data_IF_673203868440
#
_entry.id   IF_673203868440
#
_cell.length_a   1.000
_cell.length_b   1.000
_cell.length_c   1.000
_cell.angle_alpha   90.00
_cell.angle_beta   90.00
_cell.angle_gamma   90.00
#
_symmetry.space_group_name_H-M   'P 1'
#
loop_
_entity.id
_entity.type
_entity.pdbx_description
1 polymer ?
#
# COMPACT_ATOMS: atom_id res chain seq x y z
N UNK A 1 -39.67 10.55 -46.30
CA UNK A 1 -38.52 10.82 -46.13
C UNK A 1 -38.07 11.44 -44.63
N UNK A 2 -38.96 12.59 -44.31
CA UNK A 2 -38.54 13.29 -43.29
C UNK A 2 -38.69 12.72 -41.94
N UNK A 3 -40.29 11.87 -41.76
CA UNK A 3 -40.40 11.57 -40.68
C UNK A 3 -40.00 10.18 -40.18
N UNK A 4 -39.09 9.26 -40.72
CA UNK A 4 -38.56 7.85 -40.67
C UNK A 4 -36.81 8.71 -39.98
N UNK A 5 -36.52 10.02 -40.32
CA UNK A 5 -35.00 10.28 -39.91
C UNK A 5 -35.23 10.95 -38.70
N UNK A 6 -36.36 11.45 -38.26
CA UNK A 6 -36.92 11.79 -36.32
C UNK A 6 -37.06 10.90 -35.65
N UNK A 7 -37.10 10.19 -36.19
CA UNK A 7 -37.97 8.17 -35.41
C UNK A 7 -36.41 8.10 -35.01
N UNK A 8 -35.50 8.23 -35.94
CA UNK A 8 -34.21 7.60 -35.21
C UNK A 8 -33.46 8.34 -34.72
N UNK A 9 -33.64 9.68 -34.97
CA UNK A 9 -33.04 10.48 -33.54
C UNK A 9 -33.81 10.46 -32.22
N UNK A 10 -34.93 10.16 -32.62
CA UNK A 10 -35.72 9.93 -30.69
C UNK A 10 -34.54 8.54 -30.42
N UNK A 11 -35.34 7.79 -31.50
CA UNK A 11 -34.87 6.59 -30.71
C UNK A 11 -32.79 6.62 -30.38
N UNK A 12 -32.31 7.24 -30.70
CA UNK A 12 -30.67 7.29 -30.70
C UNK A 12 -30.80 8.08 -29.32
N UNK A 13 -31.69 8.95 -29.11
CA UNK A 13 -31.51 10.30 -27.82
C UNK A 13 -32.43 9.59 -26.50
N UNK A 14 -33.14 8.01 -26.53
CA UNK A 14 -33.41 7.70 -25.89
C UNK A 14 -32.50 6.67 -25.01
N UNK A 15 -31.45 6.34 -26.07
CA UNK A 15 -29.95 5.21 -25.72
C UNK A 15 -29.22 6.42 -24.57
N UNK A 16 -29.32 7.25 -25.03
CA UNK A 16 -28.04 8.33 -24.49
C UNK A 16 -28.01 8.64 -22.90
N UNK A 17 -29.18 8.21 -22.01
CA UNK A 17 -28.99 8.47 -20.97
C UNK A 17 -28.51 7.31 -19.63
N UNK A 18 -29.14 5.69 -19.92
CA UNK A 18 -28.52 5.23 -18.75
C UNK A 18 -27.12 4.70 -18.65
N UNK A 19 -26.84 4.90 -17.35
CA UNK A 19 -25.65 4.67 -17.30
C UNK A 19 -25.00 4.15 -16.19
N UNK A 20 -24.47 2.70 -15.61
CA UNK A 20 -23.75 2.13 -14.93
C UNK A 20 -23.42 3.07 -13.57
N UNK A 21 -24.16 3.62 -12.82
CA UNK A 21 -23.26 4.68 -11.37
C UNK A 21 -23.36 3.95 -10.04
N UNK A 22 -22.86 4.60 -9.28
CA UNK A 22 -22.64 4.25 -7.65
C UNK A 22 -23.61 5.36 -7.08
N UNK A 23 -24.29 4.87 -6.16
CA UNK A 23 -24.86 5.57 -4.93
C UNK A 23 -24.40 5.94 -4.31
N UNK A 24 -24.73 6.97 -3.06
CA UNK A 24 -24.25 7.26 -1.84
C UNK A 24 -24.02 5.95 -0.72
N UNK A 25 -24.95 5.16 -0.94
CA UNK A 25 -24.90 3.53 0.05
C UNK A 25 -23.77 2.84 -0.63
N UNK A 26 -23.58 3.38 -1.88
CA UNK A 26 -22.40 2.14 -2.53
C UNK A 26 -23.67 1.04 -3.56
N UNK A 27 -24.70 1.11 -3.66
CA UNK A 27 -25.40 0.29 -4.30
C UNK A 27 -25.42 0.32 -6.14
N UNK A 28 -25.13 -0.36 -6.79
CA UNK A 28 -24.95 -0.26 -8.48
C UNK A 28 -26.23 0.18 -9.06
N UNK A 29 -26.38 1.25 -9.92
CA UNK A 29 -27.61 1.60 -10.54
C UNK A 29 -27.48 1.47 -11.99
N UNK A 30 -28.30 0.95 -12.67
CA UNK A 30 -28.73 1.54 -14.11
C UNK A 30 -29.46 2.02 -14.90
N UNK A 31 -29.68 3.54 -14.93
CA UNK A 31 -30.65 4.75 -14.62
C UNK A 31 -30.85 4.61 -13.31
N UNK A 32 -32.41 4.67 -12.98
CA UNK A 32 -32.76 5.00 -11.68
C UNK A 32 -33.32 3.18 -11.09
N UNK A 33 -32.83 2.35 -11.41
CA UNK A 33 -33.11 1.28 -11.11
C UNK A 33 -31.87 0.35 -10.21
N UNK A 34 -31.60 0.14 -8.89
CA UNK A 34 -30.71 -0.61 -7.97
C UNK A 34 -29.89 -2.01 -8.81
N UNK A 35 -29.64 -2.38 -9.41
CA UNK A 35 -28.96 -3.54 -9.99
C UNK A 35 -28.15 -4.67 -9.44
N UNK A 36 -27.55 -3.91 -7.71
CA UNK A 36 -26.62 -4.29 -6.98
C UNK A 36 -26.67 -3.84 -5.68
N UNK A 37 -27.24 -4.50 -4.49
CA UNK A 37 -26.93 -3.92 -3.33
C UNK A 37 -25.74 -4.57 -2.84
N UNK A 38 -25.30 -3.02 -1.77
CA UNK A 38 -24.24 -3.18 -0.80
C UNK A 38 -24.33 -3.23 0.37
N UNK A 39 -24.16 -4.51 0.82
CA UNK A 39 -24.45 -4.83 2.35
C UNK A 39 -23.71 -4.50 3.14
N UNK A 40 -23.48 -4.40 4.66
CA UNK A 40 -22.71 -4.29 5.65
C UNK A 40 -22.74 -5.46 6.32
N UNK A 41 -22.17 -6.81 6.21
CA UNK A 41 -22.54 -8.15 6.87
C UNK A 41 -21.58 -8.48 8.08
N UNK A 42 -20.47 -7.65 8.12
CA UNK A 42 -19.47 -7.75 9.71
C UNK A 42 -18.68 -6.37 10.32
N UNK A 43 -18.41 -6.04 10.86
CA UNK A 43 -17.74 -5.60 11.57
C UNK A 43 -18.84 -3.96 12.38
N UNK A 44 -17.87 -3.44 13.10
CA UNK A 44 -18.23 -2.19 13.87
C UNK A 44 -17.27 -0.68 14.06
N UNK A 45 -17.65 -0.22 14.65
CA UNK A 45 -16.94 1.34 14.33
C UNK A 45 -15.39 1.26 14.83
N UNK A 46 -14.97 -0.30 15.53
CA UNK A 46 -13.77 -0.22 16.24
C UNK A 46 -13.19 -1.21 15.13
N UNK A 47 -13.94 -2.66 14.45
CA UNK A 47 -13.09 -3.31 13.71
C UNK A 47 -14.10 -2.87 11.84
N UNK A 48 -13.28 -2.82 11.56
CA UNK A 48 -12.87 -2.76 9.84
C UNK A 48 -14.18 -3.46 9.44
N UNK A 49 -15.20 -2.14 8.17
CA UNK A 49 -16.34 -3.29 7.96
C UNK A 49 -15.99 -4.07 6.77
N UNK A 50 -16.80 -5.11 6.80
CA UNK A 50 -16.83 -5.92 5.57
C UNK A 50 -18.41 -5.84 4.86
N UNK A 51 -18.47 -5.95 3.32
CA UNK A 51 -19.04 -5.52 2.80
C UNK A 51 -19.13 -7.11 2.23
N UNK A 52 -20.41 -7.24 1.52
CA UNK A 52 -20.86 -8.08 0.30
C UNK A 52 -21.95 -7.19 -0.55
N UNK A 53 -21.66 -8.07 -2.24
CA UNK A 53 -22.53 -6.99 -2.81
C UNK A 53 -23.26 -8.14 -3.42
N UNK A 54 -25.03 -8.31 -3.30
CA UNK A 54 -25.57 -8.77 -3.78
C UNK A 54 -26.47 -8.48 -4.87
N UNK A 55 -27.10 -9.27 -5.69
CA UNK A 55 -28.00 -8.87 -6.86
C UNK A 55 -29.53 -8.94 -6.35
N UNK A 56 -30.37 -8.56 -7.34
CA UNK A 56 -31.82 -8.95 -7.03
C UNK A 56 -31.91 -10.43 -6.10
N UNK A 57 -31.75 -11.22 -6.95
CA UNK A 57 -32.17 -12.19 -5.93
C UNK A 57 -31.32 -13.18 -4.73
N UNK A 58 -30.62 -11.60 -4.04
CA UNK A 58 -29.73 -11.95 -2.92
C UNK A 58 -28.37 -12.53 -3.10
N UNK A 59 -28.36 -13.43 -3.97
CA UNK A 59 -27.27 -14.05 -4.50
C UNK A 59 -25.32 -13.14 -4.12
N UNK A 60 -25.16 -13.22 -3.65
CA UNK A 60 -23.43 -13.21 -2.96
C UNK A 60 -22.51 -12.96 -4.47
N UNK A 61 -22.08 -11.71 -4.96
CA UNK A 61 -21.35 -11.21 -6.23
C UNK A 61 -20.07 -11.33 -5.74
N UNK A 62 -20.20 -10.28 -4.73
CA UNK A 62 -18.70 -10.02 -4.61
C UNK A 62 -18.55 -9.73 -2.86
N UNK A 63 -17.42 -10.13 -2.13
CA UNK A 63 -16.97 -9.65 -1.16
C UNK A 63 -15.88 -9.08 -0.45
N UNK A 64 -15.51 -7.88 0.50
CA UNK A 64 -14.90 -6.93 0.08
C UNK A 64 -14.79 -6.78 1.74
N UNK A 65 -13.07 -7.26 1.66
CA UNK A 65 -12.83 -7.13 3.38
C UNK A 65 -11.28 -6.06 3.43
N UNK A 66 -11.78 -5.29 4.34
CA UNK A 66 -10.65 -3.98 4.68
C UNK A 66 -9.08 -5.29 5.85
N UNK A 67 -8.43 -4.80 4.76
CA UNK A 67 -7.06 -5.52 6.14
C UNK A 67 -6.41 -4.21 6.17
N UNK A 68 -5.84 -4.82 7.92
CA UNK A 68 -4.47 -3.74 8.14
C UNK A 68 -3.40 -4.58 8.78
N UNK A 69 -2.23 -4.05 9.02
CA UNK A 69 -1.11 -4.38 9.55
C UNK A 69 -0.23 -3.42 9.39
N UNK A 70 0.17 -3.38 10.81
CA UNK A 70 0.55 -2.10 11.08
C UNK A 70 0.41 -0.61 10.43
N UNK A 71 0.91 -0.11 9.78
CA UNK A 71 0.66 1.01 8.87
C UNK A 71 0.43 0.72 7.21
N UNK A 72 0.27 -0.66 7.04
CA UNK A 72 -0.10 -0.49 5.18
C UNK A 72 -1.94 -1.51 5.50
N UNK A 73 -2.24 -0.95 4.72
CA UNK A 73 -4.03 -0.97 4.61
C UNK A 73 -4.15 -1.15 3.26
N UNK A 74 -4.87 -2.25 2.82
CA UNK A 74 -5.48 -2.85 1.92
C UNK A 74 -6.86 -3.47 1.63
N UNK A 75 -7.69 -3.45 0.54
CA UNK A 75 -8.98 -4.06 0.48
C UNK A 75 -8.74 -5.23 -0.47
N UNK A 76 -9.39 -6.37 -0.28
CA UNK A 76 -9.35 -7.76 -0.70
C UNK A 76 -10.63 -7.66 -1.37
N UNK A 77 -10.77 -7.99 -2.77
CA UNK A 77 -12.14 -7.94 -3.06
C UNK A 77 -12.21 -9.48 -3.66
N UNK A 78 -13.05 -10.59 -3.44
CA UNK A 78 -13.47 -11.53 -3.28
C UNK A 78 -14.56 -11.88 -4.60
N UNK A 79 -14.46 -12.44 -5.35
CA UNK A 79 -15.34 -12.61 -6.68
C UNK A 79 -15.88 -14.47 -6.79
N UNK A 80 -16.68 -14.93 -5.87
CA UNK A 80 -16.96 -16.46 -5.04
C UNK A 80 -17.23 -17.37 -6.50
N UNK A 81 -18.32 -16.44 -7.35
CA UNK A 81 -18.48 -17.71 -8.52
C UNK A 81 -17.36 -17.76 -9.62
N UNK A 82 -16.27 -16.33 -9.46
CA UNK A 82 -15.37 -16.69 -10.52
C UNK A 82 -13.89 -17.04 -9.86
N UNK A 83 -14.12 -17.57 -8.82
CA UNK A 83 -12.96 -18.10 -7.75
C UNK A 83 -11.87 -17.40 -7.69
N UNK A 84 -11.93 -16.17 -8.25
CA UNK A 84 -11.02 -14.95 -7.89
C UNK A 84 -10.90 -13.90 -7.14
N UNK A 85 -9.75 -13.62 -6.54
CA UNK A 85 -9.45 -12.90 -5.81
C UNK A 85 -8.57 -11.63 -6.03
N UNK A 86 -9.22 -10.40 -5.66
CA UNK A 86 -7.70 -8.94 -5.75
C UNK A 86 -7.71 -8.20 -5.08
N UNK A 87 -5.94 -7.93 -4.75
CA UNK A 87 -5.82 -7.19 -3.68
C UNK A 87 -5.60 -5.88 -4.25
N UNK A 88 -5.76 -4.22 -3.62
CA UNK A 88 -5.58 -3.14 -4.01
C UNK A 88 -5.84 -2.56 -2.46
N UNK A 89 -4.55 -1.48 -2.78
CA UNK A 89 -4.03 -0.47 -1.69
C UNK A 89 -5.27 0.48 -1.47
N UNK A 90 -5.55 0.73 -0.09
CA UNK A 90 -6.48 1.35 0.64
C UNK A 90 -6.93 2.80 -0.26
N UNK A 91 -5.63 3.05 -0.70
CA UNK A 91 -5.84 4.67 -0.68
C UNK A 91 -6.15 4.78 -2.29
N UNK A 92 -6.03 3.74 -3.07
CA UNK A 92 -6.26 3.54 -4.44
C UNK A 92 -7.93 3.77 -4.61
N UNK A 93 -8.69 2.81 -3.79
CA UNK A 93 -9.87 2.94 -3.71
C UNK A 93 -10.83 3.95 -2.76
N UNK A 94 -10.17 4.33 -1.62
CA UNK A 94 -10.48 5.32 -0.87
C UNK A 94 -10.10 6.75 -0.68
N UNK A 95 -10.76 7.38 -1.66
CA UNK A 95 -10.60 8.71 -1.84
C UNK A 95 -11.23 9.65 -0.71
N UNK A 96 -12.00 9.26 0.21
CA UNK A 96 -12.59 10.91 1.16
C UNK A 96 -13.28 9.62 1.96
N UNK A 97 -14.28 10.28 3.15
CA UNK A 97 -15.22 9.95 4.11
C UNK A 97 -15.78 8.20 3.82
N UNK A 98 -16.80 8.54 2.78
CA UNK A 98 -17.58 7.84 2.41
C UNK A 98 -17.45 6.42 1.42
N UNK A 99 -16.96 5.54 2.71
CA UNK A 99 -16.23 4.09 2.50
C UNK A 99 -16.86 3.46 1.05
N UNK A 100 -18.47 3.13 1.61
CA UNK A 100 -19.44 2.44 0.53
C UNK A 100 -19.30 3.07 -0.76
N UNK A 101 -19.67 4.59 -0.68
CA UNK A 101 -19.44 5.25 -2.22
C UNK A 101 -18.25 5.00 -2.94
N UNK A 102 -17.20 5.28 -2.37
CA UNK A 102 -15.50 4.95 -2.69
C UNK A 102 -15.84 3.44 -3.39
N UNK A 103 -15.86 2.85 -3.06
CA UNK A 103 -15.78 1.20 -3.37
C UNK A 103 -16.81 1.25 -4.13
N UNK A 104 -18.18 1.32 -4.22
CA UNK A 104 -18.99 1.46 -5.69
C UNK A 104 -18.36 2.62 -6.98
N UNK A 105 -17.98 3.52 -6.71
CA UNK A 105 -17.36 3.81 -7.80
C UNK A 105 -16.10 3.40 -8.05
N UNK A 106 -15.03 2.80 -7.36
CA UNK A 106 -14.24 2.13 -7.92
C UNK A 106 -14.74 0.55 -8.94
N UNK A 107 -15.67 0.01 -8.15
CA UNK A 107 -16.39 -1.10 -9.21
C UNK A 107 -16.85 -0.74 -10.72
N UNK A 108 -17.50 0.61 -10.21
CA UNK A 108 -18.11 1.28 -11.33
C UNK A 108 -17.25 1.22 -12.34
N UNK A 109 -16.20 2.16 -12.13
CA UNK A 109 -15.06 2.89 -12.98
C UNK A 109 -13.86 1.53 -13.58
N UNK A 110 -13.96 0.65 -13.14
CA UNK A 110 -13.71 -0.68 -13.57
C UNK A 110 -14.60 -1.46 -14.11
N UNK A 111 -15.78 -0.82 -14.39
CA UNK A 111 -16.85 -1.88 -15.06
C UNK A 111 -16.97 -3.17 -14.55
N UNK A 112 -16.93 -3.67 -13.29
CA UNK A 112 -16.82 -4.98 -12.54
C UNK A 112 -18.42 -5.68 -12.80
N UNK A 113 -19.73 -4.56 -12.78
CA UNK A 113 -21.05 -4.94 -13.48
C UNK A 113 -21.34 -4.47 -14.89
N UNK A 114 -22.13 -5.08 -15.31
CA UNK A 114 -22.87 -4.99 -16.63
C UNK A 114 -24.43 -4.21 -16.24
N UNK A 115 -25.02 -3.86 -17.25
CA UNK A 115 -26.18 -3.04 -16.78
C UNK A 115 -27.48 -3.90 -16.43
N UNK A 116 -27.16 -5.41 -16.20
CA UNK A 116 -28.14 -6.19 -15.66
C UNK A 116 -27.77 -6.83 -14.04
N UNK A 117 -26.85 -5.82 -13.68
CA UNK A 117 -26.03 -6.54 -12.65
C UNK A 117 -25.22 -7.39 -12.30
N UNK A 118 -25.04 -8.52 -13.68
CA UNK A 118 -23.98 -9.55 -13.91
C UNK A 118 -22.43 -8.88 -13.22
N UNK A 119 -21.42 -10.18 -13.33
CA UNK A 119 -20.16 -9.66 -13.39
C UNK A 119 -19.49 -9.99 -14.43
N UNK A 120 -19.11 -9.47 -15.21
CA UNK A 120 -18.22 -9.12 -15.89
C UNK A 120 -16.92 -9.96 -15.52
N UNK A 121 -16.37 -11.35 -16.61
CA UNK A 121 -15.27 -11.57 -16.18
C UNK A 121 -14.14 -10.84 -16.93
N UNK A 122 -14.22 -10.70 -17.77
CA UNK A 122 -12.98 -9.52 -18.66
C UNK A 122 -12.57 -8.54 -17.60
N UNK A 123 -13.51 -8.04 -17.44
CA UNK A 123 -13.64 -6.79 -16.16
C UNK A 123 -12.03 -7.55 -15.12
N UNK A 124 -12.51 -8.43 -14.10
CA UNK A 124 -11.83 -9.22 -13.22
C UNK A 124 -10.67 -9.42 -14.07
N UNK A 125 -10.56 -9.55 -14.74
CA UNK A 125 -9.03 -10.25 -15.49
C UNK A 125 -8.52 -9.08 -15.43
N UNK A 126 -8.96 -7.75 -16.14
CA UNK A 126 -8.04 -6.57 -16.11
C UNK A 126 -8.04 -6.32 -14.69
N UNK A 127 -8.82 -6.13 -14.18
CA UNK A 127 -8.32 -5.78 -12.29
C UNK A 127 -7.16 -6.76 -12.04
N UNK A 128 -7.11 -8.07 -12.12
CA UNK A 128 -6.23 -8.93 -11.90
C UNK A 128 -5.11 -8.34 -12.26
N UNK A 129 -4.77 -7.71 -13.81
CA UNK A 129 -3.93 -7.51 -14.42
C UNK A 129 -3.01 -6.49 -13.80
N UNK A 130 -4.09 -5.23 -13.48
CA UNK A 130 -3.98 -4.25 -12.83
C UNK A 130 -3.48 -4.12 -11.46
N UNK A 131 -3.70 -5.11 -10.57
CA UNK A 131 -3.50 -5.10 -9.06
C UNK A 131 -2.88 -6.69 -9.21
N UNK A 132 -2.01 -6.74 -9.97
CA UNK A 132 -1.43 -7.78 -10.19
C UNK A 132 -0.35 -8.32 -8.71
N UNK A 133 -0.46 -7.35 -7.43
CA UNK A 133 0.64 -7.95 -6.20
C UNK A 133 -0.42 -8.36 -5.28
N UNK A 134 0.33 -9.78 -4.36
CA UNK A 134 -0.03 -10.20 -3.26
C UNK A 134 0.13 -9.48 -2.31
N UNK A 135 -0.62 -8.20 -2.01
CA UNK A 135 -0.68 -7.38 -0.51
C UNK A 135 -0.40 -8.04 0.88
N UNK A 136 -1.21 -9.02 0.79
CA UNK A 136 -1.06 -9.62 1.94
C UNK A 136 0.55 -10.05 2.37
N UNK A 137 1.09 -10.78 1.71
CA UNK A 137 2.20 -11.64 1.67
C UNK A 137 3.48 -10.67 1.84
N UNK A 138 3.50 -9.67 1.11
CA UNK A 138 4.22 -8.29 0.17
C UNK A 138 3.85 -7.80 1.98
N UNK A 139 3.27 -7.32 2.67
CA UNK A 139 2.67 -7.03 4.16
C UNK A 139 3.05 -7.50 4.79
N UNK A 140 2.84 -9.05 4.86
CA UNK A 140 3.43 -10.13 6.12
C UNK A 140 4.66 -9.80 6.16
N UNK A 141 5.23 -9.85 4.96
CA UNK A 141 7.19 -9.89 5.28
C UNK A 141 7.66 -8.44 5.34
N UNK A 142 7.10 -7.29 5.14
CA UNK A 142 7.48 -5.89 5.23
C UNK A 142 7.10 -5.89 7.08
N UNK A 143 6.06 -6.62 7.35
CA UNK A 143 6.22 -6.14 9.02
C UNK A 143 6.82 -7.26 9.63
N UNK A 144 6.87 -8.49 9.36
CA UNK A 144 8.10 -9.36 9.94
C UNK A 144 9.68 -8.52 10.28
N UNK A 145 9.79 -8.04 9.40
CA UNK A 145 10.88 -7.22 9.40
C UNK A 145 10.52 -5.74 10.54
N UNK A 146 9.86 -5.06 10.77
CA UNK A 146 9.14 -4.34 11.24
C UNK A 146 9.18 -4.59 12.70
N UNK A 147 8.61 -6.37 12.98
CA UNK A 147 8.51 -6.61 14.50
C UNK A 147 9.77 -6.59 15.24
N UNK A 148 10.18 -7.35 14.23
CA UNK A 148 12.11 -8.19 14.49
C UNK A 148 12.90 -6.39 15.11
N UNK A 149 12.74 -5.36 14.25
CA UNK A 149 13.66 -4.14 14.41
C UNK A 149 12.58 -3.52 15.89
N UNK A 150 11.21 -3.89 16.16
CA UNK A 150 11.20 -3.34 17.41
C UNK A 150 11.22 -4.03 18.59
N UNK A 151 11.39 -5.31 18.04
CA UNK A 151 12.39 -6.46 19.53
C UNK A 151 13.24 -6.56 19.67
N UNK A 152 14.51 -5.37 19.05
CA UNK A 152 15.58 -5.33 18.81
C UNK A 152 16.08 -4.11 19.66
N UNK A 153 17.11 -4.05 20.34
CA UNK A 153 17.86 -3.43 21.16
C UNK A 153 19.55 -2.90 19.94
N UNK A 154 19.20 -1.52 19.55
CA UNK A 154 20.30 -0.91 18.09
C UNK A 154 21.16 -0.13 19.37
N UNK A 155 22.20 0.20 19.32
CA UNK A 155 23.16 0.91 20.06
C UNK A 155 24.39 1.62 19.64
N UNK A 156 25.19 2.65 19.02
CA UNK A 156 25.90 3.47 18.93
C UNK A 156 27.13 3.95 19.65
N UNK A 157 28.07 3.47 19.47
CA UNK A 157 29.18 4.40 20.48
C UNK A 157 30.07 5.46 19.50
N UNK A 158 29.73 6.55 20.22
CA UNK A 158 30.43 7.57 19.04
C UNK A 158 31.96 7.62 19.02
N UNK A 159 32.64 6.81 20.28
CA UNK A 159 33.94 7.10 20.66
C UNK A 159 34.43 6.06 20.04
N UNK A 160 34.16 4.86 19.44
CA UNK A 160 34.95 4.37 18.85
C UNK A 160 34.50 3.51 17.64
N UNK A 161 33.43 4.39 16.95
CA UNK A 161 32.30 4.08 16.12
C UNK A 161 32.06 3.12 15.47
N UNK A 162 31.61 2.29 16.69
CA UNK A 162 30.91 1.08 17.27
C UNK A 162 29.29 0.68 16.85
N UNK A 163 28.81 -0.18 16.36
CA UNK A 163 27.25 -0.77 16.49
C UNK A 163 26.95 -1.81 16.73
N UNK A 164 25.89 -1.80 17.48
CA UNK A 164 25.36 -3.30 18.60
C UNK A 164 24.04 -3.17 18.42
N UNK A 165 24.29 -4.54 18.55
CA UNK A 165 22.35 -5.41 18.03
C UNK A 165 22.39 -5.99 19.34
N UNK A 166 21.23 -6.14 20.06
CA UNK A 166 20.97 -6.54 21.49
C UNK A 166 22.83 -6.84 22.32
N UNK A 167 22.96 -5.55 22.72
CA UNK A 167 24.30 -5.47 23.32
C UNK A 167 25.36 -6.08 22.65
N UNK A 168 25.49 -6.96 21.25
CA UNK A 168 26.95 -7.68 20.74
C UNK A 168 27.31 -6.46 20.06
N UNK A 169 28.77 -6.27 19.60
CA UNK A 169 28.99 -5.43 18.68
C UNK A 169 28.79 -6.37 17.28
N UNK A 170 28.17 -6.08 16.08
CA UNK A 170 28.08 -6.34 15.25
C UNK A 170 28.99 -5.71 14.02
N UNK A 171 29.38 -4.43 13.61
CA UNK A 171 30.13 -3.90 13.24
C UNK A 171 30.63 -2.15 13.33
N UNK A 172 30.68 -1.81 12.44
CA UNK A 172 31.16 0.01 12.63
C UNK A 172 30.73 0.57 11.79
N UNK A 173 30.43 2.08 12.11
CA UNK A 173 29.16 3.32 11.60
C UNK A 173 30.52 4.22 11.16
N UNK A 174 30.96 4.65 10.21
CA UNK A 174 31.90 6.03 10.08
C UNK A 174 30.20 6.96 9.58
N UNK A 175 30.07 7.89 10.24
CA UNK A 175 29.61 9.21 9.95
C UNK A 175 30.08 10.30 10.14
N UNK A 176 30.35 11.05 9.11
CA UNK A 176 31.49 12.13 9.03
C UNK A 176 30.54 13.36 9.49
N UNK A 177 31.41 14.02 10.85
CA UNK A 177 30.48 15.51 11.08
C UNK A 177 30.09 16.14 10.68
N UNK A 178 29.17 16.60 10.49
CA UNK A 178 28.74 18.16 9.57
C UNK A 178 27.61 18.98 9.86
N UNK A 179 27.76 20.15 9.80
CA UNK A 179 27.29 20.74 10.55
C UNK A 179 25.93 21.39 9.45
N UNK A 180 25.78 21.23 8.08
CA UNK A 180 25.31 21.28 7.10
C UNK A 180 24.27 20.58 6.57
N UNK A 181 24.05 19.24 7.35
CA UNK A 181 22.76 18.72 7.01
C UNK A 181 22.97 17.18 6.02
N UNK A 182 24.25 17.50 5.37
CA UNK A 182 24.77 16.95 4.08
C UNK A 182 25.75 15.73 5.01
N UNK A 183 25.58 14.58 4.42
CA UNK A 183 26.84 13.74 4.54
C UNK A 183 27.49 13.03 3.55
N UNK A 184 28.25 13.11 3.43
CA UNK A 184 29.39 12.05 2.22
C UNK A 184 30.14 11.37 2.96
N UNK A 185 29.91 10.25 2.19
CA UNK A 185 30.81 9.53 2.53
C UNK A 185 30.66 8.57 3.70
N UNK A 186 29.27 8.24 4.40
CA UNK A 186 28.72 7.50 5.40
C UNK A 186 29.11 5.98 4.69
N UNK A 187 29.56 5.28 5.85
CA UNK A 187 30.09 3.83 5.89
C UNK A 187 29.29 3.00 6.92
N UNK A 188 29.26 1.96 6.49
CA UNK A 188 28.60 1.01 7.28
C UNK A 188 29.18 -0.36 7.06
N UNK A 189 30.03 -0.86 8.01
CA UNK A 189 30.78 -2.29 8.04
C UNK A 189 30.78 -3.44 9.43
N UNK A 190 30.78 -4.55 9.01
CA UNK A 190 30.72 -5.39 9.48
C UNK A 190 31.49 -6.12 10.76
N UNK A 191 31.81 -6.63 10.97
CA UNK A 191 32.84 -7.06 12.10
C UNK A 191 34.24 -7.81 11.63
N UNK A 192 34.27 -7.87 10.42
CA UNK A 192 35.52 -7.78 9.52
C UNK A 192 35.85 -6.92 8.64
N UNK A 193 35.20 -5.91 9.34
CA UNK A 193 35.79 -4.13 8.46
C UNK A 193 35.30 -4.46 6.58
N UNK A 194 34.21 -5.30 6.58
CA UNK A 194 33.70 -5.27 4.84
C UNK A 194 32.84 -4.42 5.11
N UNK A 195 32.63 -3.59 3.79
CA UNK A 195 31.43 -2.49 3.55
C UNK A 195 30.11 -3.33 3.16
N UNK A 196 28.94 -3.17 4.19
CA UNK A 196 27.57 -3.46 4.50
C UNK A 196 27.23 -2.57 3.68
N UNK A 197 27.08 -1.35 4.05
CA UNK A 197 26.73 -0.31 3.00
C UNK A 197 27.46 0.98 2.84
N UNK A 198 27.29 1.68 1.42
CA UNK A 198 27.67 3.42 1.75
C UNK A 198 27.08 4.20 0.72
N UNK A 199 27.31 5.44 1.16
CA UNK A 199 26.73 6.42 0.04
C UNK A 199 26.41 7.56 1.05
N UNK A 200 25.71 8.68 0.40
CA UNK A 200 25.48 10.03 0.63
C UNK A 200 24.43 10.43 0.85
N UNK A 201 24.10 11.02 2.07
CA UNK A 201 22.69 11.66 2.09
C UNK A 201 22.65 12.93 2.90
N UNK A 202 21.89 13.77 1.74
CA UNK A 202 21.64 15.34 1.30
C UNK A 202 20.76 15.67 2.51
N UNK A 203 20.82 17.21 2.57
CA UNK A 203 19.79 17.99 3.52
C UNK A 203 18.27 17.65 3.29
N UNK A 204 18.21 17.03 1.68
CA UNK A 204 16.53 16.58 1.19
C UNK A 204 16.26 15.17 1.52
N UNK A 205 17.46 14.12 1.94
CA UNK A 205 17.47 13.37 1.86
C UNK A 205 18.51 12.81 1.41
N UNK A 206 18.21 10.94 0.82
CA UNK A 206 19.39 10.08 0.16
C UNK A 206 19.60 8.55 0.20
N UNK A 207 20.29 8.57 -0.09
CA UNK A 207 20.44 6.49 -0.17
C UNK A 207 21.83 5.98 0.29
N UNK A 208 21.89 4.95 1.02
CA UNK A 208 22.85 3.73 0.89
C UNK A 208 22.61 2.64 -0.09
N UNK A 209 23.83 2.43 -0.81
CA UNK A 209 24.04 1.13 -1.28
C UNK A 209 24.71 0.05 -0.87
N UNK A 210 23.88 -0.86 -0.73
CA UNK A 210 24.59 -2.47 0.38
C UNK A 210 25.69 -3.08 -0.83
N UNK A 211 26.08 -3.75 -0.33
CA UNK A 211 27.26 -4.62 -0.67
C UNK A 211 26.90 -5.58 -1.79
N UNK A 212 25.37 -5.75 -2.08
CA UNK A 212 24.85 -6.34 -3.00
C UNK A 212 23.84 -5.60 -3.73
N UNK A 213 23.85 -4.17 -3.82
CA UNK A 213 23.61 -3.55 -4.67
C UNK A 213 22.06 -2.44 -4.47
N UNK A 214 21.61 -3.17 -3.75
CA UNK A 214 20.53 -3.19 -3.21
C UNK A 214 20.62 -1.60 -2.67
N UNK A 215 19.78 -0.30 -2.69
CA UNK A 215 19.29 0.85 -2.72
C UNK A 215 18.36 1.01 -1.28
N UNK A 216 19.03 1.96 -0.38
CA UNK A 216 17.58 2.23 0.64
C UNK A 216 18.18 3.37 0.88
N UNK A 217 16.75 4.09 0.79
CA UNK A 217 16.93 5.78 0.81
C UNK A 217 16.34 5.80 2.46
N UNK A 218 16.15 7.05 2.59
CA UNK A 218 16.59 7.69 3.84
C UNK A 218 15.96 9.04 3.55
N UNK A 219 15.09 9.80 4.78
CA UNK A 219 14.10 11.08 4.52
C UNK A 219 15.58 11.78 4.98
N UNK A 220 15.11 13.08 5.22
CA UNK A 220 16.10 13.91 5.47
C UNK A 220 16.67 14.03 7.25
N UNK A 221 18.27 13.89 6.86
CA UNK A 221 18.90 14.11 8.30
C UNK A 221 18.25 14.95 9.25
N UNK A 222 18.80 14.58 10.40
CA UNK A 222 18.30 15.45 11.59
C UNK A 222 19.98 16.34 11.58
N UNK A 223 20.17 17.62 12.25
CA UNK A 223 22.00 18.07 12.78
C UNK A 223 22.24 17.00 13.47
N UNK A 224 23.63 16.94 13.15
CA UNK A 224 24.21 15.92 14.16
C UNK A 224 25.72 16.40 14.60
N UNK A 225 24.87 17.80 15.39
CA UNK A 225 25.82 18.33 15.93
C UNK A 225 26.57 17.39 17.39
N UNK A 226 26.24 16.51 17.73
CA UNK A 226 26.65 15.87 18.78
C UNK A 226 26.98 14.51 18.33
N UNK A 227 27.51 13.75 20.04
CA UNK A 227 27.18 12.19 19.91
C UNK A 227 26.21 11.92 19.92
N UNK A 228 24.91 12.60 20.75
CA UNK A 228 23.50 12.56 20.76
C UNK A 228 22.91 12.53 19.21
N UNK A 229 23.25 13.23 18.51
CA UNK A 229 22.23 13.25 17.47
C UNK A 229 22.97 12.28 16.43
N UNK A 230 24.27 12.06 16.06
CA UNK A 230 25.17 11.02 15.31
C UNK A 230 24.54 9.71 15.69
N UNK A 231 24.29 9.38 16.90
CA UNK A 231 23.66 8.27 17.48
C UNK A 231 22.44 7.98 17.35
N UNK A 232 21.29 8.61 17.33
CA UNK A 232 20.02 9.15 16.54
C UNK A 232 19.90 8.47 14.86
N UNK A 233 20.57 9.00 14.67
CA UNK A 233 21.06 9.30 13.41
C UNK A 233 21.52 7.89 12.27
N UNK A 234 22.57 7.43 13.31
CA UNK A 234 23.28 5.85 13.02
C UNK A 234 22.25 4.89 13.05
N UNK A 235 21.67 4.75 14.22
CA UNK A 235 20.40 3.66 15.09
C UNK A 235 19.54 3.42 13.99
N UNK A 236 18.93 4.87 13.53
CA UNK A 236 17.93 5.25 12.41
C UNK A 236 18.17 4.40 10.99
N UNK A 237 19.85 4.27 10.77
CA UNK A 237 19.85 3.54 9.64
C UNK A 237 20.29 2.72 9.71
N UNK A 238 20.81 1.88 10.79
CA UNK A 238 21.23 0.49 11.40
C UNK A 238 19.70 0.03 11.62
N UNK A 239 18.79 0.57 11.70
CA UNK A 239 17.44 0.05 12.18
C UNK A 239 16.48 -0.43 11.00
N UNK A 240 17.15 0.08 9.63
CA UNK A 240 16.81 -0.17 8.22
C UNK A 240 17.55 -1.33 7.44
N UNK A 241 18.86 -1.00 7.79
CA UNK A 241 19.81 -2.40 7.41
C UNK A 241 19.55 -3.48 7.94
N UNK A 242 18.71 -3.28 9.91
CA UNK A 242 18.31 -4.66 10.14
C UNK A 242 17.23 -5.25 9.45
N UNK A 243 15.93 -3.83 9.25
CA UNK A 243 14.98 -4.44 8.25
C UNK A 243 14.88 -5.28 7.28
N UNK A 244 16.18 -4.78 6.30
CA UNK A 244 16.37 -4.99 5.02
C UNK A 244 17.38 -6.59 4.93
N UNK A 245 17.68 -7.24 6.27
CA UNK A 245 18.44 -8.49 6.50
C UNK A 245 19.81 -8.51 6.89
N UNK A 246 20.18 -7.12 6.88
CA UNK A 246 21.94 -6.83 7.36
C UNK A 246 22.55 -6.87 8.92
N UNK A 247 22.76 -7.60 9.66
CA UNK A 247 23.65 -7.57 10.84
C UNK A 247 22.30 -8.69 11.51
N UNK A 248 22.00 -9.65 10.93
CA UNK A 248 20.86 -10.04 11.77
C UNK A 248 21.76 -11.47 12.50
N UNK A 249 22.55 -11.64 11.82
CA UNK A 249 23.04 -12.65 12.72
C UNK A 249 23.98 -12.84 13.58
#
# INVERSE_FOLDING_TARGET
MRITVLLIVMIAALNAGAQVESTKKGDIEFGDKTIVEMEKYEGNAQTRPKFRLVNIQKDTLLLIKFNKDFSYDWITFNFPKAGKQVEVNTSEVIKGLNYQKNIGSFLVDNKIFDSTGNVNPESITALETKYNENLTEKYKVLNEGNRLVASTKFDYQCADQTIHVNGRKVGLAFVPANEQMSFNGIEFKDINNKIVASGNIGSFGGSLKTFDGKEIKFGMPGKTTGCGDTMNFVVNILRELFRNGYYRS
#
